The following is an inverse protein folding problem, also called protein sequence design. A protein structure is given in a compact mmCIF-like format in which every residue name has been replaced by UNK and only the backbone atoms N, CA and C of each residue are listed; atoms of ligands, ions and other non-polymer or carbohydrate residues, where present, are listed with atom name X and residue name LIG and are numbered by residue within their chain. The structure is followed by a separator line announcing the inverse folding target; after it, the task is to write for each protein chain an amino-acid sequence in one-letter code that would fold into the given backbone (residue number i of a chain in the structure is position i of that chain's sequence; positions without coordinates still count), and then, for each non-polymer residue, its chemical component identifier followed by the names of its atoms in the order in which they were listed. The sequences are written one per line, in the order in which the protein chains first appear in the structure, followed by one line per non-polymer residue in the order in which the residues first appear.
data_IF_006773658934
#
_entry.id   IF_006773658934
#
_cell.length_a   1.000
_cell.length_b   1.000
_cell.length_c   1.000
_cell.angle_alpha   90.00
_cell.angle_beta   90.00
_cell.angle_gamma   90.00
#
_symmetry.space_group_name_H-M   'P 1'
#
loop_
_entity.id
_entity.type
_entity.pdbx_description
1 polymer ?
#
# COMPACT_ATOMS: atom_id res chain seq x y z
N UNK A 1 19.70 -10.24 2.50
CA UNK A 1 18.35 -9.62 2.15
C UNK A 1 16.73 -10.20 2.95
N UNK A 2 16.43 -9.30 4.04
CA UNK A 2 15.32 -9.77 4.44
C UNK A 2 13.75 -9.29 3.34
N UNK A 3 12.79 -9.28 3.96
CA UNK A 3 11.33 -9.34 3.79
C UNK A 3 11.17 -7.89 3.93
N UNK A 4 9.86 -7.57 3.60
CA UNK A 4 9.06 -6.27 3.80
C UNK A 4 8.28 -6.26 4.61
N UNK A 5 8.41 -5.26 5.89
CA UNK A 5 7.96 -5.12 6.88
C UNK A 5 7.11 -3.49 7.22
N UNK A 6 5.84 -3.61 8.41
CA UNK A 6 5.57 -2.31 8.13
C UNK A 6 5.98 -1.16 8.99
N UNK A 7 6.40 -0.32 8.29
CA UNK A 7 6.72 1.13 8.95
C UNK A 7 6.22 1.32 10.14
N UNK A 8 4.77 1.68 9.97
CA UNK A 8 4.31 2.36 11.04
C UNK A 8 3.03 1.76 11.36
N UNK A 9 1.95 1.98 12.47
CA UNK A 9 0.92 1.84 12.26
C UNK A 9 -0.29 2.13 11.22
N UNK A 10 -0.08 3.01 10.58
CA UNK A 10 -1.01 3.74 9.79
C UNK A 10 -1.49 2.40 8.94
N UNK A 11 -1.44 1.16 8.92
CA UNK A 11 -2.01 0.08 8.04
C UNK A 11 -2.55 -0.37 9.30
N UNK A 12 -3.13 -0.24 10.38
CA UNK A 12 -3.56 -0.72 11.83
C UNK A 12 -2.47 -0.98 12.43
N UNK A 13 -2.44 -1.94 13.66
CA UNK A 13 -1.50 -1.67 14.61
C UNK A 13 -0.45 -3.46 14.40
N UNK A 14 0.26 -2.70 13.01
CA UNK A 14 1.09 -3.61 12.47
C UNK A 14 2.83 -3.46 12.25
N UNK A 15 2.94 -2.44 12.92
CA UNK A 15 4.43 -1.47 13.06
C UNK A 15 5.14 -2.55 13.28
N UNK A 16 6.60 -3.13 12.27
CA UNK A 16 7.41 -3.86 12.58
C UNK A 16 7.04 -5.31 12.20
N UNK A 17 6.09 -5.71 11.64
CA UNK A 17 5.22 -6.78 11.64
C UNK A 17 6.05 -7.18 10.43
N UNK A 18 6.07 -8.25 9.84
CA UNK A 18 6.35 -9.12 8.33
C UNK A 18 4.87 -8.78 7.34
N UNK A 19 5.36 -7.98 6.22
CA UNK A 19 3.88 -8.18 5.07
C UNK A 19 3.93 -9.08 4.49
N UNK A 20 2.82 -10.39 4.90
CA UNK A 20 2.83 -11.15 3.96
C UNK A 20 1.97 -10.85 2.41
N UNK A 21 2.21 -12.12 1.63
CA UNK A 21 2.13 -11.53 -0.14
C UNK A 21 1.60 -12.83 -0.50
N UNK A 22 1.05 -13.23 -1.67
CA UNK A 22 0.32 -14.29 -1.97
C UNK A 22 0.19 -14.11 -3.68
N UNK A 23 0.36 -15.04 -4.57
CA UNK A 23 0.10 -14.56 -5.89
C UNK A 23 -1.35 -15.89 -6.31
N UNK A 24 -2.20 -14.81 -6.74
CA UNK A 24 -3.57 -15.65 -6.81
C UNK A 24 -3.48 -15.31 -8.73
N UNK A 25 -4.32 -16.11 -9.27
CA UNK A 25 -4.63 -16.56 -10.69
C UNK A 25 -6.19 -15.67 -10.88
N UNK A 26 -6.65 -15.21 -11.68
CA UNK A 26 -8.11 -14.55 -12.01
C UNK A 26 -8.17 -15.44 -12.79
N UNK A 27 -9.86 -16.14 -12.62
CA UNK A 27 -10.44 -16.74 -13.67
C UNK A 27 -11.00 -16.39 -14.45
N UNK A 28 -11.73 -15.25 -14.59
CA UNK A 28 -12.45 -14.86 -15.82
C UNK A 28 -11.90 -12.80 -15.72
N UNK A 29 -11.28 -12.52 -15.35
CA UNK A 29 -10.18 -11.18 -15.24
C UNK A 29 -9.09 -11.48 -15.90
N UNK A 30 -8.51 -10.72 -16.92
CA UNK A 30 -7.14 -10.79 -17.45
C UNK A 30 -6.73 -9.78 -17.29
N UNK A 31 -7.07 -8.79 -17.07
CA UNK A 31 -6.18 -7.32 -16.68
C UNK A 31 -6.62 -7.20 -15.07
N UNK A 32 -5.11 -6.46 -14.35
CA UNK A 32 -5.11 -6.29 -13.06
C UNK A 32 -4.54 -4.31 -13.49
N UNK A 33 -5.31 -3.50 -12.48
CA UNK A 33 -4.99 -2.37 -12.51
C UNK A 33 -4.96 -1.44 -11.15
N UNK A 34 -4.18 -1.13 -10.87
CA UNK A 34 -4.28 -0.44 -9.67
C UNK A 34 -4.08 1.45 -10.22
N UNK A 35 -4.79 1.72 -9.58
CA UNK A 35 -5.42 3.52 -9.11
C UNK A 35 -5.09 4.19 -8.26
N UNK A 36 -3.83 4.87 -7.96
CA UNK A 36 -3.45 5.92 -6.57
C UNK A 36 -4.90 7.05 -6.43
N UNK A 37 -4.58 7.54 -5.16
CA UNK A 37 -5.64 8.58 -5.53
C UNK A 37 -6.90 8.53 -5.17
N UNK A 38 -7.30 6.77 -4.87
CA UNK A 38 -9.08 6.89 -5.26
C UNK A 38 -9.60 5.39 -4.63
N UNK A 39 -10.48 5.33 -4.13
CA UNK A 39 -11.00 4.07 -3.78
C UNK A 39 -12.08 3.30 -4.81
N UNK A 40 -12.14 3.55 -5.74
CA UNK A 40 -13.22 3.33 -6.90
C UNK A 40 -12.80 3.39 -8.16
N UNK A 41 -12.99 2.22 -8.64
CA UNK A 41 -12.69 1.58 -9.86
C UNK A 41 -13.20 2.09 -10.84
N UNK A 42 -12.32 2.73 -11.88
CA UNK A 42 -13.20 2.76 -13.88
C UNK A 42 -14.20 2.61 -13.92
N UNK A 43 -15.03 2.95 -14.52
CA UNK A 43 -16.61 2.52 -15.42
C UNK A 43 -16.03 1.11 -15.84
N UNK A 44 -16.57 -0.29 -15.78
CA UNK A 44 -16.67 -1.40 -16.21
C UNK A 44 -14.93 -2.59 -15.82
N UNK A 45 -14.64 -1.88 -15.10
CA UNK A 45 -13.72 -2.72 -14.08
C UNK A 45 -14.53 -3.23 -12.88
N UNK A 46 -14.35 -4.36 -12.06
CA UNK A 46 -14.64 -5.25 -10.77
C UNK A 46 -13.33 -4.18 -9.64
N UNK A 47 -13.93 -4.20 -8.28
CA UNK A 47 -13.12 -3.72 -7.33
C UNK A 47 -12.50 -5.46 -7.38
N UNK A 48 -11.54 -5.49 -7.02
CA UNK A 48 -10.95 -6.47 -5.87
C UNK A 48 -10.65 -6.22 -4.69
N UNK A 49 -9.86 -4.90 -4.55
CA UNK A 49 -9.95 -4.24 -3.06
C UNK A 49 -8.96 -3.23 -3.10
N UNK A 50 -9.29 -2.30 -2.05
CA UNK A 50 -9.25 -0.81 -1.61
C UNK A 50 -8.44 -0.87 -0.57
N UNK A 51 -7.73 0.41 -0.62
CA UNK A 51 -6.08 0.48 0.19
C UNK A 51 -5.30 1.54 0.23
N UNK A 52 -4.75 1.85 1.39
CA UNK A 52 -3.62 2.64 1.33
C UNK A 52 -2.51 2.39 0.36
N UNK A 53 -2.24 3.66 -0.21
CA UNK A 53 -1.24 3.91 -1.15
C UNK A 53 0.59 3.54 -0.40
N UNK A 54 1.54 3.22 -0.75
CA UNK A 54 2.13 2.88 0.00
C UNK A 54 3.75 2.55 -0.52
N UNK A 55 4.59 3.12 -0.10
CA UNK A 55 6.10 2.72 -0.76
C UNK A 55 6.90 2.73 0.11
N UNK A 56 8.33 2.94 -0.51
CA UNK A 56 9.63 2.80 0.72
C UNK A 56 9.98 4.58 1.19
N UNK A 57 10.35 4.51 2.37
CA UNK A 57 10.72 6.00 3.11
C UNK A 57 11.75 6.55 2.09
N UNK A 58 11.69 7.60 1.89
CA UNK A 58 12.72 8.34 0.68
C UNK A 58 14.43 8.39 1.12
N UNK A 59 14.52 8.33 2.61
CA UNK A 59 15.40 8.49 2.93
C UNK A 59 16.04 7.12 3.02
N UNK A 60 15.38 5.93 3.12
CA UNK A 60 15.73 4.88 2.74
C UNK A 60 16.57 4.58 1.48
N UNK A 61 17.48 3.21 0.98
CA UNK A 61 18.03 2.57 0.24
C UNK A 61 16.98 1.43 -0.69
N UNK A 62 15.81 1.65 -0.67
CA UNK A 62 14.94 0.63 -0.53
C UNK A 62 13.74 1.02 -1.59
N UNK A 63 12.66 0.80 -2.46
CA UNK A 63 11.84 0.09 -3.15
C UNK A 63 11.27 1.38 -3.39
N UNK A 64 11.40 1.75 -4.62
CA UNK A 64 10.72 3.48 -5.17
C UNK A 64 9.03 2.75 -5.91
N UNK A 65 8.97 1.58 -5.59
CA UNK A 65 7.42 1.47 -6.23
C UNK A 65 6.48 1.90 -5.42
N UNK A 66 5.40 2.42 -5.87
CA UNK A 66 3.89 2.58 -5.05
C UNK A 66 3.13 1.02 -5.51
N UNK A 67 2.82 0.75 -4.56
CA UNK A 67 1.90 -0.59 -4.18
C UNK A 67 0.69 -0.14 -3.15
N UNK A 68 -0.28 -0.99 -3.31
CA UNK A 68 -1.46 -0.70 -2.76
C UNK A 68 -1.72 -1.75 -1.56
N UNK A 69 -1.52 -1.34 -0.37
CA UNK A 69 -2.16 -1.99 0.92
C UNK A 69 -3.21 -2.35 1.32
N UNK A 70 -3.98 -3.34 1.38
CA UNK A 70 -5.52 -3.69 1.85
C UNK A 70 -5.62 -2.75 2.78
N UNK A 71 -6.95 -2.35 3.26
CA UNK A 71 -6.92 -1.93 4.22
C UNK A 71 -7.63 -2.61 4.99
N UNK A 72 -7.95 -4.32 5.17
CA UNK A 72 -7.41 -4.74 6.34
C UNK A 72 -6.11 -5.79 6.36
N UNK A 73 -5.19 -4.83 6.69
CA UNK A 73 -3.77 -5.49 6.14
C UNK A 73 -3.41 -6.64 7.02
N UNK A 74 -2.66 -7.65 6.76
CA UNK A 74 -2.98 -8.55 7.42
C UNK A 74 -0.87 -8.84 7.99
N UNK A 75 -0.37 -9.62 9.05
CA UNK A 75 0.62 -9.77 9.72
C UNK A 75 0.92 -11.48 9.74
N UNK A 76 2.06 -11.60 9.20
CA UNK A 76 2.33 -13.49 9.80
C UNK A 76 2.28 -13.19 10.98
N UNK A 77 1.65 -14.50 11.75
CA UNK A 77 2.08 -15.15 13.04
C UNK A 77 3.80 -15.42 13.46
N UNK A 78 4.36 -14.95 13.58
CA UNK A 78 5.53 -15.19 14.45
C UNK A 78 6.46 -14.17 13.41
N UNK A 79 6.10 -13.11 12.63
CA UNK A 79 7.03 -12.35 11.97
C UNK A 79 6.69 -11.10 12.56
N UNK A 80 6.21 -10.98 13.90
CA UNK A 80 6.80 -10.45 15.25
C UNK A 80 8.21 -9.52 15.37
N UNK A 81 8.28 -8.88 14.54
CA UNK A 81 10.10 -8.26 14.96
C UNK A 81 10.25 -7.58 15.32
N UNK A 82 10.38 -6.97 16.49
CA UNK A 82 11.24 -5.91 16.88
C UNK A 82 12.40 -5.59 17.05
N UNK A 83 12.89 -5.68 16.01
CA UNK A 83 14.17 -5.16 15.24
C UNK A 83 13.99 -4.57 14.16
N UNK A 84 13.35 -4.94 13.27
CA UNK A 84 12.80 -3.64 12.32
C UNK A 84 14.02 -3.96 11.07
N UNK A 85 14.28 -5.33 10.56
CA UNK A 85 15.80 -5.34 9.98
C UNK A 85 15.58 -5.76 8.54
N UNK A 86 14.15 -5.47 8.17
CA UNK A 86 13.72 -6.00 6.82
C UNK A 86 13.56 -4.35 5.98
N UNK A 87 12.89 -4.46 4.81
CA UNK A 87 12.67 -3.36 3.87
C UNK A 87 11.47 -2.96 3.87
N UNK A 88 11.28 -1.59 4.91
CA UNK A 88 10.09 -1.22 5.13
C UNK A 88 8.77 -0.28 4.62
N UNK A 89 7.57 -0.53 4.47
CA UNK A 89 7.01 0.12 3.25
C UNK A 89 5.81 1.16 4.57
N UNK A 90 5.89 2.49 4.31
CA UNK A 90 5.01 3.59 4.41
C UNK A 90 4.09 3.81 3.93
N UNK A 91 2.83 4.40 4.68
CA UNK A 91 1.52 5.19 4.08
C UNK A 91 2.22 6.67 3.26
N UNK A 92 2.11 6.47 2.50
CA UNK A 92 2.17 7.77 1.56
C UNK A 92 1.06 8.75 1.84
N UNK A 93 1.97 10.15 1.98
CA UNK A 93 1.02 10.82 2.34
C UNK A 93 0.71 12.45 0.98
N UNK A 94 -0.41 13.13 1.21
CA UNK A 94 -0.29 14.21 0.48
C UNK A 94 0.86 15.06 0.67
N UNK A 95 1.50 16.13 -0.22
CA UNK A 95 2.10 17.01 0.31
C UNK A 95 1.86 18.22 -0.75
N UNK A 96 1.21 19.45 -0.42
CA UNK A 96 0.90 20.51 -0.87
C UNK A 96 2.16 21.54 -1.44
N UNK A 97 1.86 21.97 -2.53
CA UNK A 97 3.26 22.22 -3.27
C UNK A 97 3.89 21.12 -4.62
N UNK A 98 3.88 20.05 -3.49
CA UNK A 98 4.08 18.75 -5.12
C UNK A 98 2.90 18.56 -5.27
N UNK A 99 1.92 18.22 -4.47
CA UNK A 99 0.39 18.40 -5.35
C UNK A 99 0.00 19.47 -4.75
N UNK A 100 -1.31 19.76 -6.04
CA UNK A 100 -2.27 20.97 -5.64
C UNK A 100 -3.65 20.58 -4.93
N UNK A 101 -3.28 21.63 -3.93
CA UNK A 101 -4.38 21.61 -3.26
C UNK A 101 -5.43 22.62 -3.01
N UNK A 102 -6.58 22.50 -3.54
CA UNK A 102 -7.36 21.19 -3.46
C UNK A 102 -7.18 20.41 -4.70
N UNK A 103 -7.46 19.07 -4.95
CA UNK A 103 -8.32 18.05 -3.95
C UNK A 103 -7.45 17.59 -2.94
N UNK A 104 -6.30 17.76 -2.80
CA UNK A 104 -5.44 17.13 -1.59
C UNK A 104 -5.41 17.65 -0.68
N UNK A 105 -5.36 17.44 0.18
CA UNK A 105 -5.22 17.92 1.81
C UNK A 105 -3.74 17.64 2.33
N UNK A 106 -3.39 18.57 2.57
CA UNK A 106 -1.97 18.50 3.41
C UNK A 106 -1.63 17.14 4.19
N UNK A 107 -0.36 16.34 4.52
CA UNK A 107 -0.15 15.46 5.18
C UNK A 107 -1.60 14.36 5.08
N UNK A 108 -2.42 13.97 4.31
CA UNK A 108 -3.49 13.45 4.28
C UNK A 108 -3.24 12.06 3.73
N UNK A 109 -3.51 10.60 4.17
CA UNK A 109 -2.91 9.75 3.53
C UNK A 109 -3.76 9.32 2.40
N UNK A 110 -2.85 8.95 1.32
CA UNK A 110 -3.46 8.48 0.06
C UNK A 110 -4.14 7.21 -0.20
N UNK A 111 -5.15 7.27 -0.30
CA UNK A 111 -5.84 5.89 -0.99
C UNK A 111 -5.71 5.47 -2.07
N UNK A 112 -6.22 3.89 -2.43
CA UNK A 112 -5.67 3.17 -3.76
C UNK A 112 -6.55 2.17 -3.95
N UNK A 113 -6.77 1.92 -5.39
CA UNK A 113 -7.97 0.83 -5.54
C UNK A 113 -7.07 -0.19 -6.63
N UNK A 114 -7.47 -1.18 -6.37
CA UNK A 114 -7.15 -2.67 -7.27
C UNK A 114 -7.99 -2.95 -7.94
N UNK A 115 -8.28 -2.73 -9.27
CA UNK A 115 -9.13 -3.33 -10.09
C UNK A 115 -8.98 -4.66 -10.95
N UNK A 116 -9.75 -5.05 -11.49
CA UNK A 116 -9.70 -6.30 -12.73
C UNK A 116 -10.67 -6.45 -13.25
N UNK A 117 -10.31 -6.57 -14.61
CA UNK A 117 -11.01 -6.59 -16.17
C UNK A 117 -11.18 -7.87 -16.62
#
# INVERSE_FOLDING_TARGET
MGGAEYGSNSFGPTANNDVPCAVCRGLHDRSVLMIPGTDVCTPGWNLQYQGLLAAGHENHKSATQFICVDHDAESIIGGESPLGLGRQIYVVRARCGSLECPPYHNSKELTCVVCTK
#
